data_IF_101783144798
#
_entry.id   IF_101783144798
#
_cell.length_a   1.000
_cell.length_b   1.000
_cell.length_c   1.000
_cell.angle_alpha   90.00
_cell.angle_beta   90.00
_cell.angle_gamma   90.00
#
_symmetry.space_group_name_H-M   'P 1'
#
loop_
_entity.id
_entity.type
_entity.pdbx_description
1 polymer ?
#
# COMPACT_ATOMS: atom_id res chain seq x y z
N UNK A 1 -6.44 14.93 11.22
CA UNK A 1 -5.36 14.73 11.11
C UNK A 1 -4.37 15.04 11.83
N UNK A 2 -3.35 14.64 12.23
CA UNK A 2 -2.28 14.27 12.99
C UNK A 2 -0.99 13.59 12.78
N UNK A 3 0.05 14.36 12.59
CA UNK A 3 1.15 14.63 12.38
C UNK A 3 2.16 13.36 13.19
N UNK A 4 3.02 12.71 12.95
CA UNK A 4 4.02 12.03 13.39
C UNK A 4 4.96 12.79 13.85
N UNK A 5 5.58 11.73 15.38
CA UNK A 5 6.77 12.82 15.96
C UNK A 5 8.01 12.05 16.50
N UNK A 6 7.71 10.60 15.62
CA UNK A 6 9.25 9.88 15.36
C UNK A 6 9.41 9.17 16.91
N UNK A 7 8.76 8.64 17.59
CA UNK A 7 9.18 8.23 18.74
C UNK A 7 8.73 6.49 18.85
N UNK A 8 9.75 5.63 19.47
CA UNK A 8 9.78 4.56 19.85
C UNK A 8 8.28 3.55 20.28
N UNK A 9 7.65 2.90 19.59
CA UNK A 9 6.40 1.82 20.18
C UNK A 9 5.01 3.12 20.41
N UNK A 10 4.46 1.70 20.12
CA UNK A 10 2.41 2.23 19.98
C UNK A 10 2.12 2.50 21.24
N UNK A 11 2.21 3.63 21.72
CA UNK A 11 1.32 4.23 23.20
C UNK A 11 0.75 5.23 23.24
N UNK A 12 0.38 5.39 21.82
CA UNK A 12 -0.84 6.41 21.50
C UNK A 12 -1.41 6.29 20.13
N UNK A 13 -2.84 5.83 20.19
CA UNK A 13 -3.88 5.87 19.06
C UNK A 13 -4.22 7.45 18.74
N UNK A 14 -3.21 7.42 17.46
CA UNK A 14 -3.50 8.85 16.58
C UNK A 14 -5.05 8.52 15.55
N UNK A 15 -5.89 9.16 15.50
CA UNK A 15 -6.80 9.68 14.99
C UNK A 15 -7.16 8.78 13.46
N UNK A 16 -5.61 8.95 12.81
CA UNK A 16 -6.04 8.21 11.00
C UNK A 16 -4.58 7.26 10.98
N UNK A 17 -4.10 6.37 11.86
CA UNK A 17 -3.37 5.36 11.80
C UNK A 17 -3.63 3.73 12.81
N UNK A 18 -3.95 2.79 11.92
CA UNK A 18 -3.96 1.96 12.45
C UNK A 18 -2.81 1.39 13.01
N UNK A 19 -1.74 1.82 14.43
CA UNK A 19 -0.78 1.63 15.13
C UNK A 19 -1.07 -0.25 14.90
N UNK A 20 -0.13 -0.93 14.43
CA UNK A 20 0.10 -2.45 14.16
C UNK A 20 0.82 -2.50 15.20
N UNK A 21 0.18 -3.58 16.49
CA UNK A 21 0.65 -3.36 17.72
C UNK A 21 2.21 -4.46 17.79
N UNK A 22 3.01 -4.29 17.50
CA UNK A 22 4.50 -4.50 17.65
C UNK A 22 4.51 -6.02 18.38
N UNK A 23 3.70 -6.59 19.69
CA UNK A 23 3.14 -7.58 20.26
C UNK A 23 2.48 -8.60 19.58
N UNK A 24 1.95 -8.13 18.33
CA UNK A 24 0.64 -8.72 17.78
C UNK A 24 1.22 -9.90 16.51
N UNK A 25 0.36 -11.19 16.34
CA UNK A 25 0.91 -12.10 15.90
C UNK A 25 0.79 -11.25 13.88
N UNK A 26 0.45 -10.15 13.85
CA UNK A 26 0.44 -9.64 12.16
C UNK A 26 1.92 -8.78 12.58
N UNK A 27 2.23 -8.21 13.71
CA UNK A 27 3.94 -7.59 13.75
C UNK A 27 4.76 -8.84 13.64
N UNK A 28 4.53 -10.08 14.24
CA UNK A 28 5.39 -11.25 14.34
C UNK A 28 5.08 -12.04 12.61
N UNK A 29 4.43 -11.58 11.94
CA UNK A 29 4.06 -11.71 10.41
C UNK A 29 5.27 -10.69 9.42
N UNK A 30 5.95 -9.65 9.90
CA UNK A 30 6.60 -8.28 9.69
C UNK A 30 5.69 -7.25 8.78
N UNK A 31 4.20 -7.25 9.29
CA UNK A 31 3.59 -6.13 9.44
C UNK A 31 4.22 -4.97 10.52
N UNK A 32 4.59 -3.78 10.22
CA UNK A 32 5.28 -2.64 10.38
C UNK A 32 4.58 -1.39 10.15
N UNK A 33 5.32 -0.52 10.83
CA UNK A 33 4.58 0.89 10.29
C UNK A 33 5.20 1.03 9.07
N UNK A 34 3.93 1.96 8.23
CA UNK A 34 4.23 1.73 6.85
C UNK A 34 5.31 2.79 6.70
N UNK A 35 5.98 2.22 5.70
CA UNK A 35 7.96 3.31 5.06
C UNK A 35 6.75 3.59 3.38
N UNK A 36 5.96 4.07 3.05
CA UNK A 36 5.12 4.30 1.80
C UNK A 36 5.41 5.64 1.53
N UNK A 37 6.23 6.32 0.53
CA UNK A 37 6.46 7.56 0.20
C UNK A 37 5.38 7.26 -1.47
N UNK A 38 4.74 7.94 -1.28
CA UNK A 38 3.74 8.39 -2.69
C UNK A 38 3.72 9.95 -3.29
N UNK A 39 3.51 8.87 -4.40
CA UNK A 39 3.50 10.18 -6.17
C UNK A 39 2.52 9.95 -7.01
N UNK A 40 1.74 11.08 -7.30
CA UNK A 40 0.67 11.38 -7.78
C UNK A 40 1.11 11.87 -9.60
N UNK A 41 0.88 11.30 -10.46
CA UNK A 41 0.80 12.04 -11.83
C UNK A 41 -0.60 11.83 -11.84
N UNK A 42 -0.73 13.81 -12.17
CA UNK A 42 -2.15 14.20 -12.55
C UNK A 42 -2.02 13.48 -14.19
N UNK A 43 -1.28 13.61 -15.31
CA UNK A 43 -1.11 13.76 -16.76
C UNK A 43 -1.30 12.19 -16.94
N UNK A 44 -0.78 11.34 -15.97
CA UNK A 44 -1.42 9.84 -16.71
C UNK A 44 -2.61 9.14 -15.88
N UNK A 45 -2.51 9.61 -14.49
CA UNK A 45 -3.80 8.92 -13.46
C UNK A 45 -2.78 8.05 -13.09
N UNK A 46 -2.01 7.99 -12.79
CA UNK A 46 -0.94 6.66 -11.90
C UNK A 46 -0.42 7.95 -10.78
N UNK A 47 -0.80 6.65 -9.34
CA UNK A 47 -0.31 6.75 -8.23
C UNK A 47 0.77 5.53 -8.02
N UNK A 48 1.45 5.91 -7.54
CA UNK A 48 2.95 5.27 -7.35
C UNK A 48 3.45 5.28 -5.71
N UNK A 49 3.80 4.05 -5.37
CA UNK A 49 4.30 3.92 -4.01
C UNK A 49 5.18 3.25 -3.67
N UNK A 50 6.45 4.36 -3.34
CA UNK A 50 8.23 3.22 -2.92
C UNK A 50 8.06 2.86 -1.38
N UNK A 51 8.55 1.80 -1.20
CA UNK A 51 8.34 1.01 0.62
C UNK A 51 7.54 -0.01 0.65
N UNK A 52 7.15 0.21 1.97
CA UNK A 52 5.82 -0.92 2.32
C UNK A 52 4.90 -0.24 2.73
N UNK A 53 3.97 -0.55 2.36
CA UNK A 53 2.34 0.09 2.61
C UNK A 53 1.72 -1.39 4.03
N UNK A 54 1.26 -1.12 4.56
CA UNK A 54 0.53 -1.79 5.48
C UNK A 54 -1.30 -1.32 6.19
N UNK A 55 -1.94 -2.22 5.54
CA UNK A 55 -3.16 -2.20 6.38
C UNK A 55 -3.88 -2.89 6.94
N UNK A 56 -4.61 -2.88 8.29
CA UNK A 56 -5.12 -3.88 9.27
C UNK A 56 -5.97 -3.27 10.01
N UNK A 57 -7.04 -4.52 9.80
CA UNK A 57 -8.23 -4.17 10.71
C UNK A 57 -8.40 -4.79 12.17
N UNK A 58 -8.85 -4.40 12.87
CA UNK A 58 -9.13 -4.79 14.42
C UNK A 58 -10.63 -4.56 14.91
N UNK A 59 -11.17 -4.87 15.63
CA UNK A 59 -12.13 -5.17 16.72
C UNK A 59 -12.19 -3.93 17.34
N UNK A 60 -11.40 -3.62 18.29
CA UNK A 60 -10.96 -2.82 18.93
C UNK A 60 -10.29 -1.35 18.88
N UNK A 61 -10.40 -0.37 19.34
CA UNK A 61 -9.55 0.49 19.40
C UNK A 61 -8.28 0.51 20.76
N UNK A 62 -8.15 -0.37 21.39
CA UNK A 62 -7.26 -1.23 22.23
C UNK A 62 -6.05 -1.31 21.41
N UNK A 63 -4.90 -1.07 22.05
CA UNK A 63 -3.50 -1.50 21.70
C UNK A 63 -3.26 -2.89 21.46
N UNK A 64 -3.97 -3.76 22.42
CA UNK A 64 -3.74 -5.12 21.97
C UNK A 64 -5.57 -6.08 21.70
N UNK A 65 -6.04 -4.84 21.00
CA UNK A 65 -7.44 -5.72 20.43
C UNK A 65 -6.98 -7.07 19.49
N UNK A 66 -8.33 -7.81 19.45
CA UNK A 66 -7.83 -8.58 18.02
C UNK A 66 -7.94 -8.68 16.56
N UNK A 67 -6.84 -8.60 16.43
CA UNK A 67 -6.67 -8.27 14.62
C UNK A 67 -7.51 -9.22 13.79
N UNK A 68 -8.17 -8.58 12.73
CA UNK A 68 -9.04 -9.14 12.25
C UNK A 68 -8.18 -9.94 10.61
N UNK A 69 -7.83 -9.05 9.59
CA UNK A 69 -7.21 -8.83 8.79
C UNK A 69 -6.04 -7.98 8.26
N UNK A 70 -5.03 -8.45 7.37
CA UNK A 70 -4.13 -7.39 7.02
C UNK A 70 -3.60 -7.14 5.93
N UNK A 71 -3.71 -5.88 5.23
CA UNK A 71 -2.79 -6.14 3.99
C UNK A 71 -1.12 -5.50 4.04
N UNK A 72 0.01 -6.28 3.59
CA UNK A 72 1.01 -6.16 3.15
C UNK A 72 1.23 -5.84 2.03
N UNK A 73 1.68 -4.51 1.09
CA UNK A 73 2.25 -4.48 0.15
C UNK A 73 3.10 -3.20 -0.20
N UNK A 74 4.09 -3.91 -0.97
CA UNK A 74 5.46 -3.15 -1.46
C UNK A 74 5.76 -2.67 -2.91
N UNK A 75 5.94 -1.94 -3.30
CA UNK A 75 6.27 -0.75 -4.40
C UNK A 75 4.99 -0.81 -5.32
N UNK A 76 3.59 -0.24 -4.32
CA UNK A 76 2.89 -0.47 -5.55
C UNK A 76 2.48 0.55 -6.19
N UNK A 77 2.07 0.39 -7.87
CA UNK A 77 1.33 1.19 -8.09
C UNK A 77 0.09 0.89 -9.14
N UNK A 78 -1.02 2.31 -8.59
CA UNK A 78 -2.52 2.50 -9.10
C UNK A 78 -2.71 2.77 -10.13
N UNK A 79 -2.93 2.60 -11.43
CA UNK A 79 -3.27 2.80 -12.36
C UNK A 79 -4.89 3.41 -12.36
N UNK A 80 -5.29 4.33 -12.25
CA UNK A 80 -6.59 4.46 -12.04
C UNK A 80 -6.98 4.83 -13.81
N UNK A 81 -6.45 5.16 -14.93
CA UNK A 81 -7.08 5.28 -16.33
C UNK A 81 -7.14 3.71 -16.91
N UNK A 82 -5.91 2.99 -16.67
CA UNK A 82 -6.00 1.50 -17.16
C UNK A 82 -6.98 0.18 -16.36
N UNK A 83 -7.21 1.11 -15.38
CA UNK A 83 -7.73 0.17 -13.83
C UNK A 83 -7.03 -0.77 -13.32
N UNK A 84 -5.85 -0.53 -13.41
CA UNK A 84 -4.71 -1.79 -12.70
C UNK A 84 -3.69 -1.56 -12.13
N UNK A 85 -3.66 -2.15 -10.98
CA UNK A 85 -2.76 -2.34 -10.04
C UNK A 85 -1.76 -3.03 -9.72
N UNK A 86 -0.17 -2.78 -9.82
CA UNK A 86 0.71 -3.87 -9.37
C UNK A 86 1.50 -3.15 -8.52
N UNK A 87 2.17 -4.27 -8.10
CA UNK A 87 2.95 -4.51 -6.54
C UNK A 87 4.44 -5.26 -7.02
N UNK A 88 5.60 -4.60 -6.04
CA UNK A 88 6.41 -5.72 -6.06
C UNK A 88 6.62 -7.11 -5.44
N UNK A 89 5.40 -6.94 -4.06
CA UNK A 89 4.93 -7.99 -3.49
C UNK A 89 3.70 -7.57 -2.99
N UNK A 90 2.42 -8.48 -2.23
CA UNK A 90 1.60 -7.99 -1.60
C UNK A 90 1.32 -9.82 -1.00
N UNK A 91 0.92 -9.36 0.08
CA UNK A 91 0.76 -10.57 1.27
C UNK A 91 -0.83 -9.91 2.07
N UNK A 92 -1.94 -10.84 1.86
CA UNK A 92 -2.69 -10.70 3.14
C UNK A 92 -2.26 -11.91 4.00
N UNK A 93 -2.35 -10.98 5.72
CA UNK A 93 -1.86 -11.78 6.48
C UNK A 93 -3.40 -11.65 7.46
N UNK A 94 -3.18 -12.65 7.73
CA UNK A 94 -4.35 -13.01 9.05
C UNK A 94 -4.21 -13.00 10.12
N UNK A 95 -5.11 -12.19 10.99
CA UNK A 95 -5.58 -12.14 12.61
C UNK A 95 -5.47 -13.31 13.36
N UNK A 96 -6.05 -12.86 14.44
CA UNK A 96 -6.68 -13.95 15.45
C UNK A 96 -8.01 -14.02 15.58
N UNK A 97 -8.92 -12.73 15.52
CA UNK A 97 -10.08 -13.20 15.35
C UNK A 97 -10.86 -14.25 14.56
N UNK A 98 -10.20 -14.22 13.22
CA UNK A 98 -11.62 -15.04 12.42
C UNK A 98 -11.46 -16.35 12.65
N UNK A 99 -10.23 -17.23 12.98
CA UNK A 99 -9.84 -18.38 13.46
C UNK A 99 -11.07 -18.97 14.53
N UNK A 100 -10.93 -17.79 15.76
CA UNK A 100 -12.36 -18.15 16.81
C UNK A 100 -13.56 -17.58 16.14
N UNK A 101 -14.21 -17.54 15.43
CA UNK A 101 -15.76 -17.50 14.26
C UNK A 101 -15.83 -18.73 12.88
N UNK A 102 -14.15 -19.40 12.79
CA UNK A 102 -14.25 -20.69 12.37
C UNK A 102 -14.23 -19.79 10.79
N UNK A 103 -13.79 -18.96 10.44
CA UNK A 103 -13.09 -18.51 9.12
C UNK A 103 -11.31 -17.90 9.07
N UNK A 104 -11.41 -18.15 7.64
CA UNK A 104 -10.13 -17.36 7.43
C UNK A 104 -10.39 -16.20 6.05
N UNK A 105 -9.89 -14.90 6.75
CA UNK A 105 -10.41 -13.82 5.87
C UNK A 105 -9.57 -13.57 4.46
N UNK A 106 -8.14 -13.81 4.86
CA UNK A 106 -7.24 -14.34 3.51
C UNK A 106 -7.48 -14.89 2.44
N UNK A 107 -7.76 -16.04 3.25
CA UNK A 107 -7.77 -17.28 1.77
C UNK A 107 -9.46 -17.37 1.75
N UNK A 108 -10.80 -16.55 2.03
CA UNK A 108 -11.68 -16.70 2.16
C UNK A 108 -12.41 -17.85 2.10
N UNK A 109 -12.12 -18.95 3.44
CA UNK A 109 -12.52 -20.06 3.65
C UNK A 109 -13.46 -20.34 5.30
N UNK A 110 -14.00 -21.25 4.99
CA UNK A 110 -14.44 -21.67 6.46
C UNK A 110 -13.79 -22.58 7.00
N UNK A 111 -13.20 -22.84 8.32
CA UNK A 111 -12.10 -23.55 8.69
C UNK A 111 -12.83 -24.70 9.13
N UNK A 112 -14.02 -25.33 8.88
CA UNK A 112 -14.84 -26.70 9.16
C UNK A 112 -15.22 -26.78 10.36
N UNK A 113 -15.91 -27.61 11.26
CA UNK A 113 -16.39 -28.02 12.18
C UNK A 113 -15.39 -28.18 13.84
N UNK A 114 -13.83 -28.61 13.10
CA UNK A 114 -13.14 -28.44 14.22
C UNK A 114 -12.83 -27.42 14.43
N UNK A 115 -12.12 -25.86 14.12
CA UNK A 115 -11.93 -24.93 14.30
C UNK A 115 -9.87 -24.69 13.98
N UNK A 116 -9.64 -25.79 13.03
CA UNK A 116 -8.21 -25.91 12.87
C UNK A 116 -8.28 -25.52 11.44
N UNK A 117 -7.20 -24.27 10.95
CA UNK A 117 -6.60 -24.07 9.91
C UNK A 117 -5.87 -25.38 9.07
N UNK A 118 -6.19 -25.79 8.28
CA UNK A 118 -5.77 -26.98 7.47
C UNK A 118 -5.04 -26.56 6.05
N UNK A 119 -5.78 -25.32 5.75
CA UNK A 119 -5.51 -24.37 4.53
C UNK A 119 -4.05 -23.21 4.50
N UNK A 120 -3.51 -23.53 3.14
CA UNK A 120 -2.62 -22.38 3.03
C UNK A 120 -2.51 -21.44 1.79
N UNK A 121 -1.44 -20.79 2.01
CA UNK A 121 -1.65 -19.91 0.77
C UNK A 121 -0.03 -19.77 0.39
N UNK A 122 0.06 -19.63 -1.02
CA UNK A 122 1.29 -18.90 -1.83
C UNK A 122 1.34 -17.86 -2.44
N UNK A 123 1.43 -16.56 -1.60
CA UNK A 123 1.09 -15.52 -2.33
C UNK A 123 2.92 -14.89 -3.03
N UNK A 124 2.81 -14.27 -4.12
CA UNK A 124 3.72 -13.77 -4.98
C UNK A 124 4.31 -14.10 -5.95
N UNK A 125 3.58 -15.83 -6.26
CA UNK A 125 3.95 -17.01 -6.95
C UNK A 125 4.62 -16.31 -8.36
N UNK A 126 5.61 -16.98 -8.92
CA UNK A 126 6.18 -16.56 -9.76
C UNK A 126 6.88 -14.76 -10.05
N UNK A 127 6.66 -14.12 -8.71
CA UNK A 127 7.17 -12.62 -8.69
C UNK A 127 5.78 -11.82 -8.67
N UNK A 128 4.54 -12.55 -9.11
CA UNK A 128 3.76 -11.57 -9.18
C UNK A 128 3.14 -11.32 -8.11
N UNK A 129 2.41 -9.79 -7.62
CA UNK A 129 2.03 -9.87 -6.61
C UNK A 129 0.41 -10.19 -6.43
N UNK A 130 0.23 -10.07 -7.71
CA UNK A 130 -1.32 -10.66 -7.86
C UNK A 130 -1.80 -12.08 -7.90
N UNK A 131 -0.25 -13.05 -7.83
CA UNK A 131 -0.75 -14.56 -8.18
C UNK A 131 -0.31 -15.46 -6.64
N UNK A 132 -1.78 -15.96 -6.13
CA UNK A 132 -1.94 -16.56 -5.13
C UNK A 132 -2.50 -17.81 -5.74
N UNK A 133 -1.56 -18.59 -4.83
CA UNK A 133 -2.25 -20.14 -4.96
C UNK A 133 -2.44 -20.68 -3.56
N UNK A 134 -3.82 -21.50 -3.52
CA UNK A 134 -4.41 -22.02 -2.13
C UNK A 134 -4.19 -23.38 -2.52
N UNK A 135 -4.02 -23.75 -1.31
CA UNK A 135 -4.52 -25.44 -1.09
C UNK A 135 -5.53 -25.61 0.44
N UNK A 136 -6.66 -26.01 -0.22
CA UNK A 136 -7.66 -25.92 1.19
C UNK A 136 -7.34 -27.32 1.85
N UNK A 137 -7.40 -27.86 2.86
CA UNK A 137 -7.17 -28.93 3.72
C UNK A 137 -8.36 -29.29 4.70
N UNK A 138 -7.71 -30.55 4.98
CA UNK A 138 -9.09 -30.99 6.22
C UNK A 138 -10.10 -30.72 6.05
N UNK A 139 -10.81 -30.17 6.84
CA UNK A 139 -12.44 -29.80 6.46
C UNK A 139 -13.03 -28.52 6.43
N UNK A 140 -11.77 -27.76 5.84
CA UNK A 140 -11.94 -26.53 5.70
C UNK A 140 -12.85 -26.52 4.06
N UNK A 141 -13.33 -25.39 4.24
CA UNK A 141 -14.16 -25.09 2.37
C UNK A 141 -14.25 -24.09 1.94
N UNK A 142 -14.07 -23.84 0.55
CA UNK A 142 -14.05 -22.44 0.19
C UNK A 142 -14.86 -21.62 0.04
N UNK A 143 -15.17 -20.00 0.39
CA UNK A 143 -16.64 -19.53 0.58
C UNK A 143 -16.23 -18.35 -0.72
N UNK A 144 -14.98 -18.11 -1.05
CA UNK A 144 -15.42 -17.16 -1.94
C UNK A 144 -13.33 -17.51 -3.02
N UNK A 145 -13.22 -16.13 -3.66
CA UNK A 145 -11.94 -16.18 -3.78
C UNK A 145 -10.95 -15.16 -2.95
N UNK A 146 -9.67 -15.77 -2.66
CA UNK A 146 -8.70 -15.08 -1.35
C UNK A 146 -8.52 -13.85 -1.83
N UNK A 147 -8.19 -13.02 -0.82
CA UNK A 147 -8.01 -11.65 -0.93
C UNK A 147 -6.69 -11.53 -1.63
N UNK A 148 -6.08 -10.70 -2.83
CA UNK A 148 -5.16 -10.60 -3.49
C UNK A 148 -4.83 -8.88 -3.72
N UNK A 149 -4.11 -8.39 -4.14
CA UNK A 149 -3.50 -6.99 -4.53
C UNK A 149 -5.05 -6.49 -5.28
N UNK A 150 -4.99 -6.52 -6.73
CA UNK A 150 -6.14 -6.63 -7.39
C UNK A 150 -7.24 -7.66 -7.51
N UNK A 151 -8.57 -7.45 -8.08
CA UNK A 151 -9.23 -8.80 -8.57
C UNK A 151 -8.41 -9.50 -10.01
N UNK A 152 -8.66 -10.59 -10.11
CA UNK A 152 -8.21 -11.54 -11.09
C UNK A 152 -9.17 -12.72 -11.36
N UNK A 153 -9.38 -12.85 -12.77
CA UNK A 153 -9.56 -14.10 -13.01
C UNK A 153 -9.07 -15.30 -12.66
N UNK A 154 -8.02 -15.50 -12.30
CA UNK A 154 -7.34 -16.87 -12.10
C UNK A 154 -6.82 -17.40 -13.46
N UNK A 155 -5.96 -18.48 -13.00
CA UNK A 155 -5.23 -18.92 -14.60
C UNK A 155 -3.81 -18.82 -14.22
N UNK A 156 -3.39 -19.65 -15.03
CA UNK A 156 -1.61 -19.95 -15.50
C UNK A 156 -0.88 -20.57 -13.98
N UNK A 157 -1.73 -21.42 -13.27
CA UNK A 157 -1.86 -21.60 -12.18
C UNK A 157 -2.04 -20.98 -10.61
N UNK A 158 -2.45 -19.31 -10.86
CA UNK A 158 -3.37 -18.68 -9.94
C UNK A 158 -4.69 -18.83 -9.54
N UNK A 159 -5.08 -18.97 -8.22
CA UNK A 159 -6.22 -18.65 -8.33
C UNK A 159 -7.06 -16.91 -8.66
N UNK A 160 -8.04 -17.40 -9.05
CA UNK A 160 -8.96 -16.14 -9.22
C UNK A 160 -8.66 -15.39 -7.63
N UNK A 161 -9.06 -13.98 -7.91
CA UNK A 161 -8.27 -12.77 -6.46
C UNK A 161 -9.91 -12.07 -6.23
N UNK A 162 -10.16 -11.69 -5.39
CA UNK A 162 -10.79 -10.47 -4.94
C UNK A 162 -9.77 -9.41 -4.27
N UNK A 163 -9.59 -8.12 -4.72
CA UNK A 163 -9.09 -7.05 -4.69
C UNK A 163 -8.97 -6.19 -3.58
N UNK A 164 -7.86 -6.06 -2.95
CA UNK A 164 -7.97 -5.15 -1.64
C UNK A 164 -7.49 -3.94 -2.27
N UNK A 165 -6.66 -3.30 -3.22
CA UNK A 165 -6.38 -2.15 -3.74
C UNK A 165 -7.45 -1.91 -5.42
N UNK A 166 -8.40 -2.34 -5.67
CA UNK A 166 -9.23 -2.23 -6.63
C UNK A 166 -9.54 -0.19 -6.81
N UNK A 167 -8.72 0.61 -6.63
CA UNK A 167 -9.20 2.02 -6.35
C UNK A 167 -8.42 2.46 -7.58
N UNK A 168 -9.02 2.77 -8.63
CA UNK A 168 -9.23 3.26 -9.70
C UNK A 168 -10.41 4.70 -10.22
N UNK A 169 -11.08 5.09 -8.96
CA UNK A 169 -11.84 6.19 -9.41
C UNK A 169 -10.90 7.15 -8.61
N UNK A 170 -11.05 8.37 -8.65
CA UNK A 170 -10.25 9.61 -8.73
C UNK A 170 -11.45 10.75 -8.76
N UNK A 171 -12.04 10.48 -6.98
CA UNK A 171 -13.14 11.06 -6.17
C UNK A 171 -12.61 12.65 -6.52
N UNK A 172 -11.33 13.30 -5.75
CA UNK A 172 -11.00 14.24 -5.67
C UNK A 172 -9.94 14.86 -6.44
N UNK A 173 -9.23 15.74 -6.51
CA UNK A 173 -8.14 16.01 -6.78
C UNK A 173 -7.90 17.88 -7.12
N UNK A 174 -7.11 18.61 -6.40
CA UNK A 174 -7.66 19.94 -6.08
C UNK A 174 -6.30 20.62 -6.47
N UNK A 175 -5.41 19.84 -7.32
CA UNK A 175 -3.76 20.49 -7.71
C UNK A 175 -2.80 20.31 -6.46
N UNK A 176 -1.48 20.66 -6.58
CA UNK A 176 -0.59 21.31 -5.53
C UNK A 176 -1.10 21.86 -4.35
N UNK A 177 -0.57 21.02 -3.31
CA UNK A 177 -0.94 22.09 -1.89
C UNK A 177 -2.39 21.18 -1.53
N UNK A 178 -2.74 20.98 -2.10
CA UNK A 178 -4.47 20.20 -2.27
C UNK A 178 -4.72 18.78 -1.76
N UNK A 179 -5.35 17.98 -2.51
CA UNK A 179 -5.94 16.91 -1.62
C UNK A 179 -5.95 15.82 -3.10
N UNK A 180 -5.90 14.77 -2.55
CA UNK A 180 -6.55 13.33 -3.69
C UNK A 180 -6.92 12.33 -2.95
N UNK A 181 -8.23 12.15 -3.17
CA UNK A 181 -8.68 11.11 -3.16
C UNK A 181 -9.07 10.03 -4.00
N UNK A 182 -8.41 8.85 -3.84
CA UNK A 182 -9.04 7.24 -5.06
C UNK A 182 -9.65 6.51 -4.41
N UNK A 183 -11.14 6.07 -4.41
CA UNK A 183 -11.88 4.66 -4.41
C UNK A 183 -12.02 3.82 -4.94
N UNK A 184 -12.72 3.04 -4.55
CA UNK A 184 -13.21 1.57 -4.99
C UNK A 184 -14.47 1.61 -6.06
N UNK A 185 -14.51 2.68 -6.30
CA UNK A 185 -15.76 2.95 -7.12
C UNK A 185 -17.17 2.34 -6.27
N UNK A 186 -17.16 2.83 -5.26
CA UNK A 186 -18.38 2.49 -4.14
C UNK A 186 -18.56 3.90 -3.25
N UNK A 187 -19.65 4.36 -3.28
CA UNK A 187 -20.31 5.32 -2.65
C UNK A 187 -19.45 6.08 -1.39
N UNK A 188 -18.79 6.90 -1.10
CA UNK A 188 -18.02 7.37 0.20
C UNK A 188 -18.74 7.41 1.51
N UNK A 189 -20.05 6.70 1.83
CA UNK A 189 -20.64 6.59 2.95
C UNK A 189 -21.64 5.09 2.49
N UNK A 190 -21.31 4.26 1.80
CA UNK A 190 -21.65 3.04 1.67
C UNK A 190 -20.65 2.16 2.12
N UNK A 191 -21.08 0.91 2.82
CA UNK A 191 -20.87 -0.18 3.17
C UNK A 191 -19.83 -1.01 1.94
N UNK A 192 -18.72 -0.91 2.67
CA UNK A 192 -17.59 -1.70 1.38
C UNK A 192 -16.74 -0.98 0.60
N UNK A 193 -16.85 0.51 1.24
CA UNK A 193 -15.90 1.75 0.76
C UNK A 193 -14.33 1.37 1.09
N UNK A 194 -13.66 1.43 0.22
CA UNK A 194 -12.43 1.59 0.06
C UNK A 194 -11.71 3.26 -0.47
N UNK A 195 -11.16 3.63 -0.09
CA UNK A 195 -10.72 5.56 -0.04
C UNK A 195 -9.16 5.13 0.00
N UNK A 196 -8.36 5.87 -0.18
CA UNK A 196 -7.08 6.43 0.30
C UNK A 196 -6.91 8.18 -0.16
N UNK A 197 -6.73 8.27 0.63
CA UNK A 197 -6.47 10.31 0.81
C UNK A 197 -5.06 10.88 1.14
N UNK A 198 -4.73 11.65 0.30
CA UNK A 198 -3.23 11.93 -0.20
C UNK A 198 -3.63 13.44 0.44
N UNK A 199 -2.55 14.29 1.07
CA UNK A 199 -1.77 15.63 1.16
C UNK A 199 -0.94 15.68 -0.52
N UNK A 200 -1.40 16.36 -1.46
CA UNK A 200 -0.61 16.54 -2.62
C UNK A 200 0.74 17.95 -1.98
N UNK A 201 1.86 17.49 -2.27
CA UNK A 201 3.01 18.20 -2.17
C UNK A 201 2.92 19.48 -3.25
N UNK A 202 3.30 20.49 -2.43
CA UNK A 202 3.20 21.87 -2.93
C UNK A 202 4.69 21.73 -4.02
N UNK A 203 4.46 21.37 -5.51
CA UNK A 203 5.21 21.52 -6.42
C UNK A 203 6.01 23.40 -6.29
N UNK A 204 7.70 23.35 -5.52
CA UNK A 204 7.92 24.28 -5.49
C UNK A 204 8.65 24.50 -6.77
N UNK A 205 8.22 25.34 -8.38
CA UNK A 205 8.78 25.44 -9.27
C UNK A 205 10.19 25.52 -9.33
N UNK A 206 11.31 24.40 -9.61
CA UNK A 206 12.45 24.85 -9.93
C UNK A 206 12.92 25.34 -11.37
N UNK A 207 13.15 26.75 -10.85
CA UNK A 207 13.14 27.34 -12.16
C UNK A 207 14.35 26.80 -12.98
N UNK A 208 13.85 26.57 -14.42
CA UNK A 208 14.76 26.29 -15.76
C UNK A 208 15.92 26.56 -15.34
N UNK A 209 16.35 27.46 -14.98
CA UNK A 209 17.33 28.17 -15.28
C UNK A 209 18.93 27.64 -14.34
N UNK A 210 18.33 26.53 -13.84
CA UNK A 210 19.51 26.54 -12.43
C UNK A 210 20.83 25.45 -13.13
N UNK A 211 20.50 25.31 -14.12
CA UNK A 211 21.37 23.75 -15.03
C UNK A 211 22.08 24.80 -15.81
N UNK A 212 21.87 26.10 -16.38
CA UNK A 212 22.69 26.89 -17.57
C UNK A 212 23.69 27.60 -16.80
N UNK A 213 24.00 27.74 -14.94
CA UNK A 213 24.88 28.85 -14.97
C UNK A 213 26.36 27.90 -14.85
N UNK A 214 26.22 26.57 -14.70
CA UNK A 214 27.38 25.82 -14.00
C UNK A 214 28.51 26.31 -15.05
N UNK A 215 28.57 26.16 -16.12
CA UNK A 215 29.93 26.13 -17.06
C UNK A 215 30.13 27.84 -16.81
N UNK A 216 29.72 29.05 -16.84
CA UNK A 216 30.12 30.06 -17.44
C UNK A 216 31.10 30.77 -16.57
N UNK A 217 31.14 30.06 -15.43
CA UNK A 217 31.84 31.31 -14.07
C UNK A 217 33.59 30.58 -14.19
N UNK A 218 34.04 29.17 -15.19
CA UNK A 218 35.22 28.79 -15.22
C UNK A 218 35.54 29.62 -16.23
N UNK A 219 35.24 30.37 -17.37
CA UNK A 219 35.77 30.84 -18.42
C UNK A 219 36.37 32.08 -18.46
N UNK A 220 35.36 33.02 -17.30
CA UNK A 220 36.03 34.31 -17.23
C UNK A 220 37.39 34.51 -16.22
N UNK A 221 38.24 33.30 -16.24
CA UNK A 221 39.45 33.54 -15.28
C UNK A 221 40.43 33.15 -16.10
N UNK A 222 40.48 32.81 -17.07
CA UNK A 222 42.07 32.74 -18.22
C UNK A 222 42.68 33.84 -18.95
N UNK A 223 41.57 35.03 -19.00
CA UNK A 223 42.21 35.91 -20.04
C UNK A 223 42.58 37.23 -18.96
N UNK A 224 43.96 37.29 -18.64
CA UNK A 224 44.35 38.33 -18.71
C UNK A 224 45.82 38.41 -17.73
N UNK A 225 46.63 37.73 -18.04
CA UNK A 225 48.04 37.76 -17.81
C UNK A 225 49.02 38.10 -19.05
N UNK A 226 48.47 39.01 -20.02
CA UNK A 226 49.98 39.28 -21.54
C UNK A 226 50.45 41.19 -20.81
N UNK A 227 51.11 41.49 -20.06
CA UNK A 227 51.92 42.70 -19.77
C UNK A 227 53.37 42.42 -20.09
N UNK A 228 54.02 42.96 -21.48
CA UNK A 228 55.42 43.46 -21.91
C UNK A 228 55.96 44.53 -21.10
N UNK A 229 56.67 44.37 -21.09
CA UNK A 229 58.01 45.67 -21.10
C UNK A 229 58.54 45.82 -19.58
N UNK A 230 59.75 46.01 -19.24
CA UNK A 230 61.00 46.67 -20.14
C UNK A 230 62.07 45.56 -20.34
#
# INVERSE_FOLDING_TARGET
>A
MQRWDGGPGCTNYAQYTNCINPASQMAARGMTASTAVWDWNPVTGVLSMTGMFNTASSLSSQSMGPMVIGDKVTDMTIDTTNNITTAATYNCIEGNFLAGVGANGCLNISIGGDFVDSSSAAYNVGGNANCVVRTIGGDDVSTGNPRTLMSTAGGGGCDAGDGAFNLWEVVSYTGPGGQLVISNNTDLFAAGVNYLTFSVANEVPVPAAAWLLAPAVLAAGRFSRRRKAA
#
